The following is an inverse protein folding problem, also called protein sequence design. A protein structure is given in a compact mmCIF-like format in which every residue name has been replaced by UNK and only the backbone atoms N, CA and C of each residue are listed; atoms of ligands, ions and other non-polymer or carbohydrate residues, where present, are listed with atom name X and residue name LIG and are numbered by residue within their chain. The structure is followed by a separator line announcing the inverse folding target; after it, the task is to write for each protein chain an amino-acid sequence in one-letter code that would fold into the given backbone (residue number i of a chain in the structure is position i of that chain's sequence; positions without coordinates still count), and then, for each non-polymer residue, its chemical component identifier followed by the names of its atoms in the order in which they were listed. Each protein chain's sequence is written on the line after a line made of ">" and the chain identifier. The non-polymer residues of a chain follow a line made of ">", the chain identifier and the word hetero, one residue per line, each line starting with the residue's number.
data_IF_752490888740
#
_entry.id   IF_752490888740
#
_cell.length_a   1.000
_cell.length_b   1.000
_cell.length_c   1.000
_cell.angle_alpha   90.00
_cell.angle_beta   90.00
_cell.angle_gamma   90.00
#
_symmetry.space_group_name_H-M   'P 1'
#
loop_
_entity.id
_entity.type
_entity.pdbx_description
1 polymer ?
#
# COMPACT_ATOMS: atom_id res chain seq x y z
N UNK A 1 -15.78 25.87 8.19
CA UNK A 1 -14.47 25.79 8.28
C UNK A 1 -13.24 25.19 8.81
N UNK A 2 -14.06 24.97 10.08
CA UNK A 2 -12.51 24.16 11.01
C UNK A 2 -13.03 22.63 10.64
N UNK A 3 -14.22 22.29 10.46
CA UNK A 3 -14.52 20.95 10.15
C UNK A 3 -14.08 19.93 8.94
N UNK A 4 -14.40 21.09 7.63
CA UNK A 4 -13.84 20.59 6.45
C UNK A 4 -11.76 20.55 6.22
N UNK A 5 -11.15 21.86 7.05
CA UNK A 5 -9.98 21.56 7.30
C UNK A 5 -9.23 20.54 8.10
N UNK A 6 -10.01 20.28 8.74
CA UNK A 6 -9.65 18.86 9.93
C UNK A 6 -9.85 17.47 8.66
N UNK A 7 -10.84 16.92 8.13
CA UNK A 7 -11.45 16.37 6.98
C UNK A 7 -10.52 16.27 6.28
N UNK A 8 -10.02 17.36 5.34
CA UNK A 8 -9.10 17.01 4.24
C UNK A 8 -8.06 17.22 4.81
N UNK A 9 -7.16 17.25 5.97
CA UNK A 9 -5.29 17.17 6.35
C UNK A 9 -5.66 15.73 7.03
N UNK A 10 -6.45 15.46 7.59
CA UNK A 10 -6.30 14.13 8.32
C UNK A 10 -6.80 12.78 7.95
N UNK A 11 -8.11 13.18 7.40
CA UNK A 11 -8.98 12.12 6.72
C UNK A 11 -8.35 11.44 5.48
N UNK A 12 -8.52 12.63 4.24
CA UNK A 12 -8.37 12.41 3.04
C UNK A 12 -6.97 11.54 2.54
N UNK A 13 -5.63 12.19 3.39
CA UNK A 13 -4.67 11.11 3.21
C UNK A 13 -5.24 9.51 3.61
N UNK A 14 -5.75 9.46 4.77
CA UNK A 14 -6.04 7.38 5.26
C UNK A 14 -7.05 7.41 3.88
N UNK A 15 -8.11 7.69 3.33
CA UNK A 15 -8.64 7.71 2.37
C UNK A 15 -7.69 7.16 1.39
N UNK A 16 -7.45 8.16 0.62
CA UNK A 16 -6.39 8.23 -0.64
C UNK A 16 -5.46 6.76 0.14
N UNK A 17 -4.65 6.28 0.83
CA UNK A 17 -4.12 5.61 0.99
C UNK A 17 -4.84 4.00 0.84
N UNK A 18 -5.88 3.84 1.98
CA UNK A 18 -6.59 2.55 1.73
C UNK A 18 -7.22 2.28 0.10
N UNK A 19 -7.64 3.36 -0.37
CA UNK A 19 -8.32 3.16 -1.78
C UNK A 19 -7.03 2.65 -2.53
N UNK A 20 -5.79 3.40 -2.29
CA UNK A 20 -4.49 3.00 -3.26
C UNK A 20 -4.53 1.23 -3.06
N UNK A 21 -4.07 1.09 -1.59
CA UNK A 21 -3.97 -0.61 -1.23
C UNK A 21 -5.49 -1.34 -1.69
N UNK A 22 -6.60 -0.83 -1.99
CA UNK A 22 -7.32 -1.35 -2.30
C UNK A 22 -7.41 -1.89 -4.02
N UNK A 23 -6.43 -1.03 -4.49
CA UNK A 23 -6.38 -0.92 -6.23
C UNK A 23 -5.53 -2.07 -6.23
N UNK A 24 -4.21 -1.95 -5.94
CA UNK A 24 -3.30 -2.75 -5.81
C UNK A 24 -3.30 -3.88 -5.75
N UNK A 25 -4.00 -4.09 -4.13
CA UNK A 25 -4.41 -5.71 -4.04
C UNK A 25 -5.51 -6.02 -4.78
N UNK A 26 -6.06 -5.98 -5.68
CA UNK A 26 -7.32 -6.30 -6.52
C UNK A 26 -6.38 -6.72 -7.71
N UNK A 27 -5.24 -6.51 -8.45
CA UNK A 27 -4.85 -7.73 -9.35
C UNK A 27 -4.74 -9.14 -9.18
N UNK A 28 -4.76 -9.93 -10.27
CA UNK A 28 -4.46 -11.22 -9.60
C UNK A 28 -3.07 -11.35 -10.01
N UNK A 29 -1.93 -12.28 -9.24
CA UNK A 29 -0.36 -12.67 -8.85
C UNK A 29 -0.51 -14.27 -9.17
N UNK A 30 0.03 -14.45 -9.93
CA UNK A 30 0.23 -15.86 -10.19
C UNK A 30 0.84 -17.07 -9.46
N UNK A 31 1.84 -16.30 -8.42
CA UNK A 31 2.24 -16.77 -7.13
C UNK A 31 1.32 -16.77 -6.09
N UNK A 32 0.21 -16.66 -5.72
CA UNK A 32 -0.81 -17.18 -5.11
C UNK A 32 -1.98 -17.30 -5.87
N UNK A 33 -2.01 -18.31 -6.57
CA UNK A 33 -2.42 -19.09 -7.16
C UNK A 33 -2.87 -20.57 -6.46
N UNK A 34 -4.64 -20.68 -5.75
CA UNK A 34 -4.58 -21.48 -5.25
C UNK A 34 -6.03 -22.41 -5.69
N UNK A 35 -6.22 -22.10 -7.67
CA UNK A 35 -7.30 -22.55 -8.38
C UNK A 35 -6.50 -24.18 -7.96
N UNK A 36 -5.53 -24.89 -7.58
CA UNK A 36 -5.15 -26.42 -7.65
C UNK A 36 -5.44 -26.54 -6.52
N UNK A 37 -5.52 -25.75 -5.33
CA UNK A 37 -6.18 -26.71 -3.86
C UNK A 37 -7.34 -26.52 -3.77
N UNK A 38 -7.87 -25.48 -4.38
CA UNK A 38 -9.56 -25.61 -4.53
C UNK A 38 -10.05 -26.39 -5.26
N UNK A 39 -9.58 -26.62 -6.70
CA UNK A 39 -9.94 -28.29 -7.42
C UNK A 39 -9.85 -29.23 -6.74
N UNK A 40 -8.89 -29.79 -5.56
CA UNK A 40 -8.80 -30.60 -4.24
C UNK A 40 -9.62 -30.58 -2.97
N UNK A 41 -10.28 -29.54 -2.75
CA UNK A 41 -11.18 -29.29 -1.37
C UNK A 41 -12.57 -28.83 -2.42
N UNK A 42 -12.80 -28.71 -2.83
CA UNK A 42 -14.39 -28.05 -3.42
C UNK A 42 -15.42 -29.24 -4.14
N UNK A 43 -15.52 -30.00 -3.48
CA UNK A 43 -16.67 -31.36 -3.92
C UNK A 43 -18.05 -30.72 -3.41
N UNK A 44 -18.24 -29.12 -2.57
CA UNK A 44 -18.87 -29.36 -2.32
C UNK A 44 -20.07 -28.38 -3.51
N UNK A 45 -20.80 -28.21 -4.55
CA UNK A 45 -21.40 -27.92 -5.67
C UNK A 45 -22.21 -26.46 -5.20
N UNK A 46 -22.52 -26.39 -3.71
CA UNK A 46 -23.31 -25.57 -3.29
C UNK A 46 -22.09 -24.33 -3.15
N UNK A 47 -21.19 -24.49 -2.50
CA UNK A 47 -19.97 -23.10 -2.47
C UNK A 47 -19.41 -23.24 -3.12
N UNK A 48 -19.53 -23.70 -4.65
CA UNK A 48 -18.95 -23.33 -5.88
C UNK A 48 -19.69 -22.51 -6.28
N UNK A 49 -20.81 -22.70 -6.35
CA UNK A 49 -22.05 -21.79 -6.57
C UNK A 49 -22.02 -20.12 -6.22
N UNK A 50 -21.92 -20.48 -4.94
CA UNK A 50 -21.94 -19.44 -4.18
C UNK A 50 -20.79 -17.99 -4.38
N UNK A 51 -19.47 -18.90 -4.65
CA UNK A 51 -18.22 -18.36 -4.66
C UNK A 51 -18.11 -17.82 -6.37
N UNK A 52 -18.87 -18.70 -6.73
CA UNK A 52 -19.41 -18.14 -8.87
C UNK A 52 -19.87 -17.11 -8.73
N UNK A 53 -20.97 -16.68 -8.11
CA UNK A 53 -22.28 -15.85 -8.23
C UNK A 53 -21.55 -14.29 -7.99
N UNK A 54 -21.12 -14.68 -6.56
CA UNK A 54 -19.58 -13.33 -5.76
C UNK A 54 -18.82 -12.95 -6.75
N UNK A 55 -17.90 -13.72 -7.22
CA UNK A 55 -17.11 -13.52 -8.36
C UNK A 55 -17.65 -12.66 -9.59
N UNK A 56 -18.92 -12.91 -10.09
CA UNK A 56 -19.06 -12.96 -11.32
C UNK A 56 -19.87 -10.96 -11.37
N UNK A 57 -20.22 -10.71 -9.53
CA UNK A 57 -20.55 -9.48 -9.00
C UNK A 57 -19.38 -8.59 -9.08
N UNK A 58 -18.30 -8.97 -8.53
CA UNK A 58 -17.12 -8.38 -8.55
C UNK A 58 -15.63 -8.15 -9.06
N UNK A 59 -15.88 -9.07 -10.02
CA UNK A 59 -15.38 -9.01 -11.68
C UNK A 59 -16.22 -8.10 -12.20
N UNK A 60 -17.40 -8.32 -12.39
CA UNK A 60 -18.24 -7.24 -12.91
C UNK A 60 -17.73 -5.22 -12.07
N UNK A 61 -17.85 -5.69 -11.63
CA UNK A 61 -17.46 -4.45 -10.49
C UNK A 61 -16.05 -3.82 -11.02
N UNK A 62 -15.06 -4.68 -10.58
CA UNK A 62 -13.41 -4.30 -10.99
C UNK A 62 -13.33 -4.09 -12.44
N UNK A 63 -14.18 -5.07 -13.50
CA UNK A 63 -13.84 -4.57 -14.79
C UNK A 63 -14.91 -3.11 -14.93
N UNK A 64 -15.56 -2.76 -14.68
CA UNK A 64 -16.08 -1.45 -14.86
C UNK A 64 -15.20 -0.31 -14.46
N UNK A 65 -14.50 -0.72 -13.49
CA UNK A 65 -13.56 0.40 -12.90
C UNK A 65 -12.38 0.52 -13.64
N UNK A 66 -11.53 -0.47 -13.84
CA UNK A 66 -10.75 -0.57 -15.15
C UNK A 66 -10.94 -0.09 -16.23
N UNK A 67 -12.45 -0.66 -16.93
CA UNK A 67 -12.35 -0.10 -17.99
C UNK A 67 -12.77 1.58 -18.14
N UNK A 68 -13.55 2.10 -16.48
CA UNK A 68 -13.28 3.48 -16.39
C UNK A 68 -12.14 4.14 -16.98
N UNK A 69 -11.89 3.39 -16.27
CA UNK A 69 -10.01 3.94 -15.68
C UNK A 69 -9.28 3.96 -17.58
N UNK A 70 -9.35 3.25 -18.08
CA UNK A 70 -8.66 3.11 -19.53
C UNK A 70 -9.58 4.04 -20.44
N UNK A 71 -10.61 3.62 -20.55
CA UNK A 71 -11.52 4.52 -21.48
C UNK A 71 -12.09 5.95 -21.19
N UNK A 72 -11.69 6.58 -20.16
CA UNK A 72 -11.76 7.96 -19.49
C UNK A 72 -9.82 8.01 -18.72
N UNK A 73 -9.03 8.04 -20.08
CA UNK A 73 -7.81 8.93 -19.15
C UNK A 73 -7.47 10.31 -18.46
N UNK A 74 -8.73 10.87 -18.67
CA UNK A 74 -9.12 12.24 -18.05
C UNK A 74 -9.20 11.59 -16.52
N UNK A 75 -9.78 10.91 -16.08
CA UNK A 75 -10.30 10.49 -14.69
C UNK A 75 -9.00 10.27 -14.03
N UNK A 76 -7.87 9.25 -14.18
CA UNK A 76 -6.67 9.16 -13.60
C UNK A 76 -5.96 10.45 -14.03
N UNK A 77 -5.85 11.21 -15.05
CA UNK A 77 -5.09 12.31 -14.99
C UNK A 77 -5.94 13.53 -14.31
N UNK A 78 -7.23 13.54 -13.91
CA UNK A 78 -7.91 14.00 -12.66
C UNK A 78 -7.27 13.65 -11.33
N UNK A 79 -7.43 12.22 -10.93
CA UNK A 79 -6.44 11.77 -9.77
C UNK A 79 -5.57 12.33 -9.51
N UNK A 80 -4.62 12.32 -10.63
CA UNK A 80 -3.15 12.97 -10.10
C UNK A 80 -3.16 14.21 -10.37
N UNK A 81 -3.90 14.70 -10.62
CA UNK A 81 -4.15 16.07 -10.51
C UNK A 81 -4.65 16.58 -9.14
N UNK A 82 -5.52 16.59 -8.68
CA UNK A 82 -5.91 16.45 -7.14
C UNK A 82 -4.90 15.89 -6.27
N UNK A 83 -4.29 15.14 -6.27
CA UNK A 83 -3.10 14.58 -5.63
C UNK A 83 -1.86 16.15 -5.67
N UNK A 84 -2.08 15.82 -6.70
CA UNK A 84 -0.55 17.83 -7.22
C UNK A 84 -1.08 18.67 -6.37
N UNK A 85 -2.55 18.66 -6.47
CA UNK A 85 -2.91 20.39 -5.95
C UNK A 85 -3.43 19.88 -4.22
N UNK A 86 -3.15 18.43 -3.87
CA UNK A 86 -3.37 18.31 -1.99
C UNK A 86 -2.15 18.39 -2.09
N UNK A 87 -0.73 18.23 -2.60
CA UNK A 87 0.41 18.18 -2.42
C UNK A 87 0.86 19.80 -2.52
N UNK A 88 0.25 20.69 -3.37
CA UNK A 88 0.51 22.06 -3.13
C UNK A 88 0.09 22.62 -2.00
N UNK A 89 -1.19 22.39 -1.60
CA UNK A 89 -1.98 22.59 -0.25
C UNK A 89 -1.40 22.48 0.95
N UNK A 90 -0.43 21.28 1.29
CA UNK A 90 -0.03 20.75 1.99
C UNK A 90 1.80 21.67 2.31
N UNK A 91 2.01 21.56 1.05
CA UNK A 91 3.63 22.31 0.86
C UNK A 91 3.10 24.25 1.47
N UNK A 92 1.42 24.34 0.52
CA UNK A 92 1.54 25.90 1.33
C UNK A 92 1.19 25.89 2.48
N UNK A 93 0.77 25.32 3.56
CA UNK A 93 0.44 25.31 4.43
C UNK A 93 1.95 24.99 5.45
N UNK A 94 2.76 24.43 5.03
CA UNK A 94 4.01 24.27 5.57
C UNK A 94 5.26 25.24 5.44
N UNK A 95 5.22 25.64 4.57
CA UNK A 95 5.55 27.32 3.83
C UNK A 95 4.75 28.15 5.01
N UNK A 96 3.41 28.39 5.52
CA UNK A 96 2.72 29.31 5.65
C UNK A 96 2.68 29.32 7.42
N UNK A 97 3.79 27.96 8.02
CA UNK A 97 3.51 27.53 9.63
C UNK A 97 3.94 28.58 10.00
N UNK A 98 3.90 29.25 11.81
CA UNK A 98 4.86 29.80 12.51
C UNK A 98 6.23 29.41 12.99
N UNK A 99 6.25 28.08 12.20
CA UNK A 99 7.79 27.46 12.84
C UNK A 99 8.56 28.12 12.42
N UNK A 100 10.03 28.13 12.88
CA UNK A 100 11.15 28.40 12.57
C UNK A 100 11.85 28.04 11.15
N UNK A 101 12.49 28.47 10.19
CA UNK A 101 13.11 28.45 8.76
C UNK A 101 13.68 26.47 8.57
N UNK A 102 14.29 26.17 10.18
CA UNK A 102 14.76 24.59 10.15
C UNK A 102 13.66 24.34 9.86
N UNK A 103 12.42 24.08 11.14
CA UNK A 103 11.47 23.27 11.04
C UNK A 103 10.54 23.21 9.85
N UNK A 104 10.64 24.38 9.26
CA UNK A 104 9.93 24.79 7.95
C UNK A 104 10.53 23.35 6.90
N UNK A 105 12.02 23.31 6.46
CA UNK A 105 12.83 22.58 5.51
C UNK A 105 12.52 21.31 6.42
N UNK A 106 12.51 20.91 7.25
CA UNK A 106 12.58 19.54 7.44
C UNK A 106 11.43 18.75 7.69
N UNK A 107 10.48 19.73 7.87
CA UNK A 107 9.14 19.40 7.41
C UNK A 107 8.41 19.28 6.14
N UNK A 108 9.26 19.74 5.36
CA UNK A 108 8.99 19.67 3.73
C UNK A 108 9.54 18.78 3.23
N UNK A 109 10.76 18.57 3.79
CA UNK A 109 11.46 17.33 3.11
C UNK A 109 11.01 16.06 3.83
N UNK A 110 10.43 15.75 4.78
CA UNK A 110 9.68 14.49 5.10
C UNK A 110 8.39 14.99 4.13
N UNK A 111 7.36 15.65 4.37
CA UNK A 111 5.94 15.54 3.73
C UNK A 111 6.41 15.18 2.26
N UNK A 112 7.43 15.62 1.24
CA UNK A 112 7.88 15.59 0.32
C UNK A 112 8.24 14.06 -0.03
N UNK A 113 9.63 13.66 0.99
CA UNK A 113 9.27 12.00 0.95
C UNK A 113 8.35 10.91 0.85
N UNK A 114 7.99 11.62 1.91
CA UNK A 114 6.15 11.04 1.86
C UNK A 114 5.45 10.78 1.00
N UNK A 115 5.16 11.90 -0.09
CA UNK A 115 4.32 11.96 -1.06
C UNK A 115 5.45 11.37 -2.20
N UNK A 116 6.65 11.56 -2.63
CA UNK A 116 7.14 10.58 -3.50
C UNK A 116 7.33 9.15 -2.89
N UNK A 117 7.55 8.75 -1.43
CA UNK A 117 7.35 6.93 -1.60
C UNK A 117 6.10 6.56 -1.52
N UNK A 118 4.92 7.60 -1.51
CA UNK A 118 3.80 7.45 -1.80
C UNK A 118 3.35 6.67 -3.55
N UNK A 119 4.04 7.94 -4.45
CA UNK A 119 3.64 7.82 -6.03
C UNK A 119 4.60 6.90 -6.52
N UNK A 120 5.72 6.45 -6.09
CA UNK A 120 7.09 5.78 -6.64
C UNK A 120 5.83 4.27 -6.06
N UNK A 121 5.96 3.82 -4.89
CA UNK A 121 4.51 2.94 -4.23
C UNK A 121 3.54 1.99 -5.12
N UNK A 122 2.74 3.41 -5.59
CA UNK A 122 1.35 3.24 -6.13
C UNK A 122 1.65 3.12 -7.86
N UNK A 123 3.14 3.74 -8.15
CA UNK A 123 3.43 3.42 -9.45
C UNK A 123 3.77 1.97 -9.33
N UNK A 124 4.88 1.56 -8.47
CA UNK A 124 5.00 -0.14 -8.29
C UNK A 124 4.48 -1.01 -8.03
N UNK A 125 3.05 -0.75 -7.53
CA UNK A 125 1.89 -1.46 -7.07
C UNK A 125 1.18 -1.49 -8.55
N UNK A 126 1.01 -0.82 -9.42
CA UNK A 126 0.17 -0.73 -10.45
C UNK A 126 0.35 -1.22 -11.83
N UNK A 127 1.73 -1.31 -11.47
CA UNK A 127 2.40 -1.52 -13.01
C UNK A 127 3.67 -2.16 -12.56
N UNK A 128 3.93 -3.17 -12.02
CA UNK A 128 5.48 -3.77 -11.62
C UNK A 128 6.39 -4.74 -13.01
N UNK A 129 5.82 -4.68 -14.00
CA UNK A 129 6.16 -4.89 -15.41
C UNK A 129 6.60 -3.88 -16.13
N UNK A 130 6.29 -2.40 -16.12
CA UNK A 130 7.07 -1.75 -16.97
C UNK A 130 8.33 -0.89 -16.02
N UNK A 131 8.04 -0.99 -14.95
CA UNK A 131 9.37 -0.74 -14.12
C UNK A 131 10.40 -2.10 -14.17
N UNK A 132 10.18 -3.33 -14.12
CA UNK A 132 10.80 -4.13 -14.35
C UNK A 132 11.57 -4.29 -15.75
N UNK A 133 11.17 -3.66 -16.98
CA UNK A 133 11.20 -3.15 -17.81
C UNK A 133 12.49 -2.02 -18.30
N UNK A 134 11.86 -1.03 -17.66
CA UNK A 134 12.94 0.31 -16.96
C UNK A 134 14.08 0.16 -16.43
N UNK A 135 14.17 -1.25 -15.39
CA UNK A 135 15.25 -1.89 -14.69
C UNK A 135 16.30 -2.24 -15.76
N UNK A 136 15.48 -3.62 -16.89
CA UNK A 136 16.57 -4.18 -17.23
C UNK A 136 16.78 -3.25 -18.89
N UNK A 137 16.39 -2.26 -18.96
CA UNK A 137 16.81 -0.78 -20.03
C UNK A 137 18.34 -0.44 -19.29
N UNK A 138 18.42 -0.37 -17.69
CA UNK A 138 19.32 0.27 -16.91
C UNK A 138 20.31 -0.11 -15.80
N UNK A 139 20.31 -1.77 -16.36
CA UNK A 139 21.20 -2.53 -15.20
C UNK A 139 21.25 -3.52 -16.24
N UNK A 140 22.36 -4.22 -16.38
CA UNK A 140 22.79 -5.43 -16.92
C UNK A 140 22.22 -6.64 -16.36
N UNK A 141 21.71 -7.79 -16.65
CA UNK A 141 21.04 -8.81 -16.26
C UNK A 141 21.82 -9.73 -15.20
N UNK A 142 23.53 -9.35 -15.49
CA UNK A 142 24.41 -10.44 -14.65
C UNK A 142 24.48 -9.76 -13.29
N UNK A 143 24.35 -8.28 -13.57
CA UNK A 143 24.60 -7.60 -11.74
C UNK A 143 23.15 -8.71 -11.00
N UNK A 144 21.97 -8.36 -11.75
CA UNK A 144 20.56 -8.47 -11.30
C UNK A 144 20.50 -9.79 -10.52
N UNK A 145 21.54 -10.51 -11.70
CA UNK A 145 21.21 -12.49 -11.05
C UNK A 145 22.60 -12.49 -9.76
N UNK A 146 23.62 -11.90 -10.13
CA UNK A 146 24.22 -12.04 -8.63
C UNK A 146 23.36 -11.84 -7.65
N UNK A 147 22.94 -10.24 -7.75
CA UNK A 147 22.34 -9.99 -6.25
C UNK A 147 21.14 -11.18 -5.56
N UNK A 148 20.24 -11.50 -7.01
CA UNK A 148 19.24 -12.56 -6.69
C UNK A 148 19.40 -14.04 -6.62
N UNK A 149 21.10 -14.12 -6.85
CA UNK A 149 21.27 -15.17 -5.98
C UNK A 149 21.65 -15.74 -4.88
N UNK A 150 22.02 -14.93 -4.01
CA UNK A 150 21.92 -14.67 -2.71
C UNK A 150 20.49 -15.16 -1.90
N UNK A 151 19.46 -14.99 -2.30
CA UNK A 151 17.61 -14.48 -2.42
C UNK A 151 17.41 -16.36 -2.24
N UNK A 152 17.35 -17.12 -0.99
CA UNK A 152 16.74 -18.60 -0.16
C UNK A 152 15.91 -18.12 0.96
N UNK A 153 15.12 -18.48 0.88
CA UNK A 153 14.04 -17.93 2.06
C UNK A 153 12.57 -18.81 1.34
N UNK A 154 11.93 -18.96 2.75
CA UNK A 154 10.02 -20.03 2.69
C UNK A 154 9.26 -18.47 2.77
N UNK A 155 8.63 -18.66 2.05
CA UNK A 155 7.63 -17.45 2.44
C UNK A 155 6.32 -18.14 2.59
N UNK A 156 4.87 -18.36 2.80
CA UNK A 156 3.72 -18.86 2.47
C UNK A 156 4.15 -20.79 2.25
N UNK A 157 5.02 -21.10 2.66
CA UNK A 157 5.00 -23.08 2.90
C UNK A 157 5.88 -22.89 0.97
N UNK A 158 6.00 -21.90 0.12
CA UNK A 158 6.78 -21.81 -1.05
C UNK A 158 8.18 -21.47 -0.73
N UNK A 159 9.24 -21.73 -1.55
CA UNK A 159 10.60 -21.00 -1.36
C UNK A 159 10.90 -20.33 -2.73
N UNK A 160 11.21 -19.18 -1.77
CA UNK A 160 11.45 -18.27 -2.85
C UNK A 160 12.81 -17.56 -3.18
N UNK A 161 13.03 -17.91 -4.42
CA UNK A 161 14.56 -18.09 -4.87
C UNK A 161 14.73 -17.67 -6.39
N UNK A 162 15.68 -17.84 -6.78
CA UNK A 162 16.14 -17.77 -8.41
C UNK A 162 15.77 -18.99 -9.33
N UNK A 163 15.67 -19.59 -8.51
CA UNK A 163 15.55 -20.89 -9.48
C UNK A 163 13.67 -21.29 -9.71
N UNK A 164 13.26 -20.95 -8.77
CA UNK A 164 11.69 -21.17 -8.59
C UNK A 164 10.83 -19.73 -9.34
N UNK A 165 11.71 -18.57 -8.89
CA UNK A 165 11.10 -17.46 -9.21
C UNK A 165 11.47 -16.77 -10.63
N UNK A 166 12.33 -17.03 -11.36
CA UNK A 166 13.27 -16.33 -12.22
C UNK A 166 13.47 -15.16 -11.60
N UNK A 167 14.44 -13.75 -12.81
CA UNK A 167 14.75 -12.97 -12.12
C UNK A 167 13.69 -11.73 -11.98
N UNK A 168 12.48 -11.82 -13.20
CA UNK A 168 11.60 -11.14 -13.06
C UNK A 168 10.12 -11.63 -12.10
N UNK A 169 10.09 -12.85 -12.03
CA UNK A 169 9.23 -13.01 -10.91
C UNK A 169 9.57 -12.80 -9.15
N UNK A 170 10.81 -12.81 -9.51
CA UNK A 170 11.62 -12.69 -8.04
C UNK A 170 11.70 -10.74 -7.82
N UNK A 171 12.14 -10.05 -8.68
CA UNK A 171 11.75 -8.68 -8.87
C UNK A 171 10.54 -8.44 -8.26
N UNK A 172 9.60 -8.68 -9.47
CA UNK A 172 7.61 -9.06 -9.09
C UNK A 172 7.32 -8.45 -7.75
N UNK A 173 8.14 -10.07 -7.14
CA UNK A 173 7.67 -10.40 -5.68
C UNK A 173 8.33 -9.26 -4.67
N UNK A 174 9.27 -8.74 -4.82
CA UNK A 174 10.10 -7.60 -3.89
C UNK A 174 9.45 -6.35 -3.96
N UNK A 175 9.03 -6.42 -5.50
CA UNK A 175 8.81 -4.64 -5.55
C UNK A 175 7.07 -4.72 -4.92
N UNK A 176 6.45 -6.01 -4.94
CA UNK A 176 5.07 -6.05 -4.75
C UNK A 176 5.05 -5.97 -3.12
N UNK A 177 5.62 -6.89 -2.53
CA UNK A 177 5.68 -6.86 -1.07
C UNK A 177 6.51 -5.27 -0.43
N UNK A 178 7.29 -4.94 -1.13
CA UNK A 178 7.57 -3.44 -0.49
C UNK A 178 6.68 -2.56 -0.72
N UNK A 179 5.92 -2.58 -2.00
CA UNK A 179 5.23 -1.65 -2.24
C UNK A 179 4.09 -1.75 -1.12
N UNK A 180 3.58 -2.57 -0.54
CA UNK A 180 2.80 -3.14 0.60
C UNK A 180 2.66 -2.70 1.75
N UNK A 181 4.42 -3.03 2.09
CA UNK A 181 4.91 -2.60 3.43
C UNK A 181 5.06 -1.33 3.68
N UNK A 182 5.56 -0.53 2.35
CA UNK A 182 5.44 0.99 2.11
C UNK A 182 4.01 1.62 2.37
N UNK A 183 2.59 0.86 1.53
CA UNK A 183 1.60 1.43 1.62
C UNK A 183 1.07 1.80 2.97
N UNK A 184 1.12 0.33 3.95
CA UNK A 184 0.70 0.45 5.25
C UNK A 184 1.48 1.03 6.47
N UNK A 185 2.86 1.34 6.19
CA UNK A 185 3.50 2.18 6.75
C UNK A 185 3.22 3.60 6.41
N UNK A 186 2.98 4.18 5.23
CA UNK A 186 1.47 5.26 5.08
C UNK A 186 0.13 5.28 6.01
N UNK A 187 -0.49 4.51 6.01
CA UNK A 187 -1.66 4.18 6.85
C UNK A 187 -1.54 4.14 8.15
N UNK A 188 -0.84 3.54 8.67
CA UNK A 188 -0.58 3.46 10.11
C UNK A 188 0.34 5.05 10.63
N UNK A 189 1.14 5.46 9.43
CA UNK A 189 1.36 6.94 9.93
C UNK A 189 0.33 8.02 10.10
N UNK A 190 -0.59 7.87 8.58
CA UNK A 190 -1.64 8.64 9.06
C UNK A 190 -2.26 8.89 9.93
N UNK A 191 -3.02 7.82 10.22
CA UNK A 191 -3.94 6.90 10.91
C UNK A 191 -3.57 7.68 12.57
N UNK A 192 -2.27 7.03 13.19
CA UNK A 192 -1.87 7.83 14.22
C UNK A 192 -1.76 9.07 13.90
N UNK A 193 -1.63 10.09 13.31
CA UNK A 193 -1.37 11.80 12.94
C UNK A 193 -2.88 11.98 13.53
N UNK A 194 -3.50 11.23 12.91
CA UNK A 194 -5.34 11.97 13.12
C UNK A 194 -5.72 11.38 14.53
N UNK A 195 -5.54 10.58 14.44
CA UNK A 195 -6.38 10.00 16.29
C UNK A 195 -5.14 10.87 17.04
N UNK A 196 -3.99 11.29 17.03
CA UNK A 196 -3.23 11.93 17.97
C UNK A 196 -3.75 13.64 18.36
N UNK A 197 -4.34 13.90 17.36
CA UNK A 197 -4.87 15.23 16.70
C UNK A 197 -6.35 15.24 17.55
N UNK A 198 -6.86 14.24 17.31
CA UNK A 198 -8.10 13.95 18.37
C UNK A 198 -8.42 13.89 19.76
N UNK A 199 -7.42 12.95 19.85
CA UNK A 199 -7.39 12.61 21.44
C UNK A 199 -6.40 13.30 22.15
N UNK A 200 -4.86 13.56 21.57
CA UNK A 200 -3.88 14.45 21.85
C UNK A 200 -3.19 13.24 23.15
N UNK A 201 -3.41 11.79 23.14
CA UNK A 201 -3.07 10.78 23.72
C UNK A 201 -2.43 9.94 22.96
N UNK A 202 -0.70 10.22 23.26
CA UNK A 202 -0.09 9.39 22.44
C UNK A 202 -0.11 7.75 22.14
N UNK A 203 -0.09 7.30 23.50
CA UNK A 203 -0.64 5.94 23.25
C UNK A 203 -1.59 5.24 22.83
N UNK A 204 -2.70 5.86 23.32
CA UNK A 204 -4.20 5.29 22.79
C UNK A 204 -4.24 5.67 21.22
N UNK A 205 -3.80 6.82 20.85
CA UNK A 205 -3.28 6.83 19.34
C UNK A 205 -2.66 5.92 18.63
N UNK A 206 -1.19 5.18 19.23
CA UNK A 206 -0.76 4.60 18.59
C UNK A 206 -1.28 3.04 18.68
N UNK A 207 -2.00 2.65 19.84
CA UNK A 207 -2.64 1.21 19.60
C UNK A 207 -3.91 1.27 19.03
N UNK A 208 -5.04 2.21 18.93
CA UNK A 208 -5.80 2.36 18.07
C UNK A 208 -5.23 2.18 16.36
N UNK A 209 -4.21 2.95 16.47
CA UNK A 209 -3.62 3.25 14.68
C UNK A 209 -3.27 1.40 14.41
N UNK A 210 -2.43 0.93 15.24
CA UNK A 210 -2.26 -0.34 15.11
C UNK A 210 -3.31 -1.62 14.88
N UNK A 211 -4.07 -1.32 16.01
CA UNK A 211 -5.51 -2.25 15.14
C UNK A 211 -6.31 -1.86 14.29
N UNK A 212 -6.00 -0.82 13.95
CA UNK A 212 -6.76 -0.03 12.55
C UNK A 212 -5.85 -0.83 11.20
N UNK A 213 -4.18 -0.52 11.43
CA UNK A 213 -4.27 -1.53 10.63
C UNK A 213 -3.75 -3.13 10.23
N UNK A 214 -3.65 -3.46 11.48
CA UNK A 214 -4.22 -4.98 11.41
C UNK A 214 -5.23 -5.60 10.84
N UNK A 215 -6.33 -4.75 11.40
CA UNK A 215 -7.84 -5.42 11.13
C UNK A 215 -8.23 -4.66 9.52
N UNK A 216 -7.25 -3.99 8.85
CA UNK A 216 -7.36 -3.27 7.60
C UNK A 216 -6.38 -4.28 6.43
N UNK A 217 -5.18 -4.66 7.09
CA UNK A 217 -4.40 -5.69 6.58
C UNK A 217 -5.12 -6.90 6.74
N UNK A 218 -5.80 -7.77 7.66
CA UNK A 218 -6.58 -9.28 7.61
C UNK A 218 -7.77 -8.16 6.68
N UNK A 219 -8.65 -7.85 6.48
CA UNK A 219 -9.88 -7.53 5.49
C UNK A 219 -8.84 -7.32 4.03
N UNK A 220 -7.64 -6.73 3.75
CA UNK A 220 -7.48 -6.85 2.39
C UNK A 220 -7.25 -8.28 1.93
N UNK A 221 -6.34 -8.96 2.93
CA UNK A 221 -6.17 -10.45 2.87
C UNK A 221 -7.49 -11.52 2.38
N UNK A 222 -8.42 -10.99 3.31
CA UNK A 222 -9.95 -11.59 3.07
C UNK A 222 -10.05 -11.40 2.48
N UNK A 223 -10.16 -10.13 1.43
CA UNK A 223 -11.23 -9.77 0.35
C UNK A 223 -10.15 -10.86 -0.91
N UNK A 224 -8.67 -10.58 -0.83
CA UNK A 224 -7.63 -11.14 -1.89
C UNK A 224 -8.56 -12.81 -2.21
N UNK A 225 -8.96 -13.43 -0.94
CA UNK A 225 -9.32 -14.79 -1.04
C UNK A 225 -11.10 -14.98 -1.85
N UNK A 226 -11.65 -13.79 -2.34
CA UNK A 226 -12.42 -13.86 -3.65
C UNK A 226 -12.23 -13.50 -4.46
N UNK A 227 -10.75 -13.66 -4.73
CA UNK A 227 -9.98 -12.39 -6.45
C UNK A 227 -9.21 -14.41 -6.68
N UNK A 228 -10.47 -14.87 -7.97
CA UNK A 228 -9.64 -16.02 -8.41
C UNK A 228 -7.85 -16.13 -8.66
N UNK A 229 -7.57 -17.32 -8.29
CA UNK A 229 -5.92 -17.00 -8.55
C UNK A 229 -5.21 -16.52 -7.08
N UNK A 230 -6.18 -15.93 -5.78
CA UNK A 230 -5.34 -15.36 -4.87
C UNK A 230 -5.99 -16.25 -3.67
N UNK A 231 -5.20 -16.56 -2.74
CA UNK A 231 -5.13 -16.82 -1.51
C UNK A 231 -4.80 -15.60 -0.49
N UNK A 232 -5.28 -15.81 0.69
CA UNK A 232 -5.00 -14.96 1.95
C UNK A 232 -4.44 -15.42 2.68
N UNK A 233 -2.55 -15.29 2.46
CA UNK A 233 -1.54 -15.41 2.93
C UNK A 233 -1.39 -14.46 4.53
N UNK A 234 -1.39 -15.07 5.41
CA UNK A 234 -1.22 -15.12 6.98
C UNK A 234 0.15 -13.84 7.16
N UNK A 235 1.29 -14.38 6.31
CA UNK A 235 2.68 -13.46 5.87
C UNK A 235 2.32 -12.61 5.66
N UNK A 236 1.29 -12.04 4.56
CA UNK A 236 0.65 -10.57 3.88
C UNK A 236 0.64 -9.93 4.96
N UNK A 237 -0.31 -10.22 6.10
CA UNK A 237 -0.81 -9.58 6.94
C UNK A 237 -0.12 -9.50 7.94
N UNK A 238 1.11 -10.53 8.47
CA UNK A 238 2.16 -10.24 9.04
C UNK A 238 3.19 -8.90 8.66
N UNK A 239 3.48 -8.51 7.07
CA UNK A 239 4.37 -8.07 6.71
C UNK A 239 3.75 -6.60 6.57
N UNK A 240 1.99 -6.50 6.47
CA UNK A 240 1.86 -4.97 6.34
C UNK A 240 1.80 -4.96 7.70
N UNK A 241 1.59 -5.72 8.66
CA UNK A 241 1.37 -5.08 10.22
C UNK A 241 2.62 -4.29 9.94
N UNK A 242 3.65 -4.59 9.90
CA UNK A 242 5.57 -4.56 9.94
C UNK A 242 5.51 -2.79 9.70
N UNK A 243 4.82 -2.93 8.10
CA UNK A 243 4.77 -1.65 7.54
C UNK A 243 3.92 -0.62 8.34
N UNK A 244 2.51 -0.77 8.74
CA UNK A 244 1.96 0.32 9.89
C UNK A 244 2.50 0.08 10.76
N UNK A 245 3.22 -0.26 11.87
CA UNK A 245 4.20 -0.60 12.62
C UNK A 245 5.20 0.76 13.01
N UNK A 246 5.91 0.35 11.53
CA UNK A 246 7.03 0.98 11.21
C UNK A 246 6.22 2.75 10.99
N UNK A 247 5.21 2.88 10.38
CA UNK A 247 4.75 4.04 10.06
C UNK A 247 4.26 4.85 11.27
N UNK A 248 3.57 4.14 12.00
CA UNK A 248 3.26 4.57 12.94
C UNK A 248 4.12 5.05 14.30
N UNK A 249 5.08 4.42 14.64
CA UNK A 249 6.76 4.61 14.96
C UNK A 249 6.97 6.25 14.31
N UNK A 250 7.07 6.34 13.26
CA UNK A 250 7.43 7.40 12.48
C UNK A 250 6.50 8.28 13.21
N UNK A 251 5.41 8.35 12.88
CA UNK A 251 4.07 9.52 13.37
C UNK A 251 4.54 9.82 14.60
N UNK A 252 5.09 8.47 15.88
CA UNK A 252 4.94 8.77 17.21
C UNK A 252 6.61 9.68 17.29
N UNK A 253 7.62 9.42 16.75
CA UNK A 253 9.08 10.08 16.87
C UNK A 253 8.64 11.38 16.76
N UNK A 254 7.88 11.57 15.48
CA UNK A 254 7.95 13.13 14.79
C UNK A 254 6.88 13.79 15.90
N UNK A 255 6.16 13.51 17.09
CA UNK A 255 5.67 14.14 18.07
C UNK A 255 6.33 14.71 19.36
N UNK A 256 7.00 13.49 19.25
CA UNK A 256 8.28 13.61 20.38
C UNK A 256 9.41 14.29 20.08
N UNK A 257 10.21 14.49 19.14
CA UNK A 257 10.69 15.75 18.60
C UNK A 257 10.33 16.89 18.23
N UNK A 258 9.08 16.96 17.63
CA UNK A 258 8.28 18.44 17.62
C UNK A 258 7.84 19.09 18.87
N UNK A 259 7.90 18.14 20.42
CA UNK A 259 8.28 18.63 21.62
C UNK A 259 9.36 19.12 22.45
N UNK A 260 10.15 17.97 22.01
CA UNK A 260 11.28 18.57 22.52
C UNK A 260 11.69 20.10 21.91
N UNK A 261 11.24 20.36 20.59
CA UNK A 261 11.96 21.39 20.34
C UNK A 261 11.17 22.90 20.64
N UNK A 262 9.99 22.05 21.36
CA UNK A 262 8.94 23.60 22.02
C UNK A 262 9.56 24.49 23.64
#
# INVERSE_FOLDING_TARGET
>A
MKFIKFFVINLLPIVIVMSTIFIASSQSSDQQDISPVLDRVSDESSLRGIAASVKERIDGVADRVIALAINHPSIVLVSFTVMAILIAVLFFRLVHSPDSTVKKVLKSIIYSGIMFMFMATAVFAVKSDSVIEVIRNQLSLDQIRTLLTRIDFTYAGSTVNLQSHGVDGLMEFFLRKGAHFFLFALLGFFVFLALFKLTRRSLSSFIIAMIVVIAYAALDEYRQTFIPSRSGLIEDVILDTAGGLFGATMGWLKKLISRSLR
#
